data_IF_609746058682
#
_entry.id   IF_609746058682
#
_cell.length_a   1.000
_cell.length_b   1.000
_cell.length_c   1.000
_cell.angle_alpha   90.00
_cell.angle_beta   90.00
_cell.angle_gamma   90.00
#
_symmetry.space_group_name_H-M   'P 1'
#
loop_
_entity.id
_entity.type
_entity.pdbx_description
1 polymer ?
#
# COMPACT_ATOMS: atom_id res chain seq x y z
N UNK A 1 1.64 44.77 -51.78
CA UNK A 1 0.77 43.91 -50.28
C UNK A 1 1.17 42.54 -50.56
N UNK A 2 2.52 42.47 -49.14
CA UNK A 2 3.24 41.41 -49.22
C UNK A 2 2.20 40.28 -47.92
N UNK A 3 2.29 38.53 -48.59
CA UNK A 3 1.28 37.86 -48.06
C UNK A 3 2.52 37.21 -47.08
N UNK A 4 2.07 37.14 -45.68
CA UNK A 4 2.91 36.27 -45.00
C UNK A 4 1.88 35.00 -44.72
N UNK A 5 2.93 34.18 -45.13
CA UNK A 5 2.18 32.37 -44.98
C UNK A 5 2.63 32.19 -43.45
N UNK A 6 1.91 32.01 -42.46
CA UNK A 6 2.01 31.22 -41.54
C UNK A 6 1.93 29.80 -41.03
N UNK A 7 3.33 29.20 -41.35
CA UNK A 7 3.80 27.89 -41.29
C UNK A 7 2.98 27.09 -39.69
N UNK A 8 2.24 26.77 -39.36
CA UNK A 8 2.13 26.08 -38.30
C UNK A 8 2.78 24.83 -38.30
N UNK A 9 3.77 25.00 -37.62
CA UNK A 9 4.51 23.50 -37.18
C UNK A 9 3.24 22.83 -35.71
N UNK A 10 2.70 21.69 -36.35
CA UNK A 10 2.67 20.85 -35.66
C UNK A 10 3.32 19.36 -35.01
N UNK A 11 3.85 19.75 -33.91
CA UNK A 11 4.54 19.13 -33.48
C UNK A 11 3.76 17.62 -32.69
N UNK A 12 3.59 16.34 -34.06
CA UNK A 12 3.39 15.27 -33.11
C UNK A 12 3.75 15.34 -31.90
N UNK A 13 3.60 15.13 -30.73
CA UNK A 13 3.90 14.03 -30.03
C UNK A 13 3.62 13.22 -30.04
N UNK A 14 4.58 11.85 -30.77
CA UNK A 14 4.60 10.71 -30.32
C UNK A 14 4.19 10.07 -29.10
N UNK A 15 2.98 9.77 -28.61
CA UNK A 15 2.79 8.81 -27.92
C UNK A 15 3.15 7.64 -28.08
N UNK A 16 4.23 6.85 -28.13
CA UNK A 16 4.96 6.05 -27.80
C UNK A 16 5.85 5.15 -26.67
N UNK A 17 4.86 5.03 -26.11
CA UNK A 17 4.82 4.14 -24.59
C UNK A 17 4.16 3.56 -24.02
N UNK A 18 3.06 3.07 -24.42
CA UNK A 18 2.11 2.52 -23.69
C UNK A 18 2.35 0.81 -24.42
N UNK A 19 2.71 0.43 -25.88
CA UNK A 19 2.76 -1.02 -25.72
C UNK A 19 4.03 -1.71 -25.24
N UNK A 20 5.27 -1.42 -25.36
CA UNK A 20 6.18 -1.81 -24.26
C UNK A 20 5.72 -2.68 -23.38
N UNK A 21 4.88 -2.56 -22.24
CA UNK A 21 4.84 -2.95 -21.02
C UNK A 21 4.33 -4.53 -21.03
N UNK A 22 3.58 -4.43 -22.32
CA UNK A 22 2.66 -5.90 -22.49
C UNK A 22 4.30 -6.88 -22.62
N UNK A 23 5.28 -6.74 -22.89
CA UNK A 23 6.57 -7.45 -23.55
C UNK A 23 6.82 -8.48 -22.61
N UNK A 24 6.26 -9.62 -22.67
CA UNK A 24 6.39 -11.22 -22.18
C UNK A 24 8.01 -11.47 -21.79
N UNK A 25 8.98 -10.67 -22.24
CA UNK A 25 10.13 -10.46 -21.79
C UNK A 25 10.85 -10.54 -20.44
N UNK A 26 9.49 -9.98 -19.42
CA UNK A 26 10.29 -9.99 -18.03
C UNK A 26 9.48 -11.53 -17.44
N UNK A 27 9.03 -12.34 -17.99
CA UNK A 27 8.92 -13.64 -17.23
C UNK A 27 9.22 -14.22 -16.83
N UNK A 28 9.80 -14.38 -15.87
CA UNK A 28 10.89 -15.48 -14.96
C UNK A 28 10.00 -15.95 -13.76
N UNK A 29 8.56 -16.14 -14.52
CA UNK A 29 7.72 -16.95 -13.10
C UNK A 29 9.11 -18.89 -13.03
N UNK A 30 10.18 -18.68 -13.67
CA UNK A 30 11.06 -19.93 -13.37
C UNK A 30 12.05 -19.81 -11.85
N UNK A 31 12.31 -18.14 -11.74
CA UNK A 31 13.45 -17.98 -10.65
C UNK A 31 12.81 -17.94 -9.18
N UNK A 32 11.31 -18.12 -8.95
CA UNK A 32 10.39 -18.37 -7.77
C UNK A 32 9.72 -19.49 -7.67
N UNK A 33 9.74 -19.86 -6.10
CA UNK A 33 8.62 -21.18 -6.31
C UNK A 33 7.84 -20.48 -5.56
N UNK A 34 6.12 -20.63 -5.20
CA UNK A 34 5.10 -20.22 -4.39
C UNK A 34 4.62 -21.13 -3.77
N UNK A 35 4.80 -20.54 -2.27
CA UNK A 35 4.54 -21.27 -1.00
C UNK A 35 3.01 -20.59 -0.48
N UNK A 36 1.76 -22.02 -0.76
CA UNK A 36 0.93 -20.90 -0.33
C UNK A 36 0.25 -21.67 1.11
N UNK A 37 1.36 -21.76 1.70
CA UNK A 37 1.12 -22.54 3.22
C UNK A 37 2.19 -21.99 3.97
N UNK A 38 2.92 -21.45 3.72
CA UNK A 38 3.87 -20.81 4.89
C UNK A 38 3.84 -19.76 5.80
N UNK A 39 2.40 -19.28 6.14
CA UNK A 39 2.19 -18.87 7.12
C UNK A 39 1.45 -20.09 8.05
N UNK A 40 1.65 -20.07 9.26
CA UNK A 40 0.94 -21.43 10.07
C UNK A 40 0.25 -20.81 11.00
N UNK A 41 -1.09 -20.34 10.98
CA UNK A 41 -2.12 -20.04 11.52
C UNK A 41 -2.12 -20.78 13.08
N UNK A 42 -2.63 -20.25 13.89
CA UNK A 42 -3.30 -21.10 15.33
C UNK A 42 -4.30 -21.98 14.36
N UNK A 43 -4.11 -23.20 14.94
CA UNK A 43 -5.55 -24.16 15.19
C UNK A 43 -7.02 -23.48 15.13
N UNK A 44 -7.64 -23.45 13.66
CA UNK A 44 -8.99 -22.99 13.70
C UNK A 44 -9.01 -21.84 12.91
N UNK A 45 -7.96 -20.70 13.21
CA UNK A 45 -7.92 -19.58 12.69
C UNK A 45 -8.20 -19.21 11.53
N UNK A 46 -9.18 -18.63 10.95
CA UNK A 46 -9.23 -18.13 9.03
C UNK A 46 -8.25 -17.09 9.12
N UNK A 47 -7.96 -16.75 7.81
CA UNK A 47 -7.36 -15.50 6.99
C UNK A 47 -8.26 -14.90 6.74
N UNK A 48 -8.43 -14.00 6.78
CA UNK A 48 -9.33 -12.63 6.15
C UNK A 48 -8.43 -12.30 5.18
N UNK A 49 -9.16 -10.83 4.76
CA UNK A 49 -8.69 -10.27 3.56
C UNK A 49 -7.56 -9.08 4.36
N UNK A 50 -6.26 -9.60 3.84
CA UNK A 50 -4.61 -8.81 4.20
C UNK A 50 -4.83 -7.73 3.33
N UNK A 51 -4.73 -6.27 4.04
CA UNK A 51 -3.87 -5.40 2.82
C UNK A 51 -2.34 -5.14 3.78
N UNK A 52 -2.24 -4.99 5.03
CA UNK A 52 -0.73 -4.71 5.33
C UNK A 52 0.00 -6.05 5.99
N UNK A 53 1.39 -5.75 5.70
CA UNK A 53 2.00 -6.82 5.51
C UNK A 53 3.83 -5.44 5.86
N UNK A 54 4.45 -6.46 7.09
CA UNK A 54 5.04 -5.77 6.69
C UNK A 54 6.92 -6.74 7.52
N UNK A 55 7.83 -5.94 7.54
CA UNK A 55 9.01 -7.03 8.08
C UNK A 55 9.71 -5.98 9.22
N UNK A 56 10.11 -6.77 9.86
CA UNK A 56 10.82 -6.24 11.10
C UNK A 56 12.01 -5.52 10.80
N UNK A 57 12.56 -4.81 11.17
CA UNK A 57 13.97 -4.11 10.74
C UNK A 57 15.34 -5.24 11.10
N UNK A 58 15.28 -5.79 11.94
CA UNK A 58 16.25 -7.27 12.07
C UNK A 58 16.30 -7.83 10.95
N UNK A 59 15.15 -7.69 10.36
CA UNK A 59 14.59 -8.70 9.00
C UNK A 59 14.37 -10.43 9.64
N UNK A 60 14.05 -10.62 10.40
CA UNK A 60 13.61 -12.25 11.46
C UNK A 60 12.54 -12.47 11.51
N UNK A 61 11.49 -11.09 11.46
CA UNK A 61 9.85 -11.69 11.60
C UNK A 61 8.72 -11.05 10.84
N UNK A 62 7.81 -11.36 10.18
CA UNK A 62 6.80 -10.53 9.32
C UNK A 62 6.02 -10.83 10.41
N UNK A 63 5.06 -9.55 10.06
CA UNK A 63 3.82 -8.79 10.99
C UNK A 63 3.06 -8.25 9.65
N UNK A 64 1.48 -8.82 9.91
CA UNK A 64 0.57 -8.97 9.12
C UNK A 64 -0.64 -8.26 10.00
N UNK A 65 -1.69 -7.61 9.38
CA UNK A 65 -2.56 -6.72 9.71
C UNK A 65 -3.82 -7.52 9.37
N UNK A 66 -4.71 -8.57 9.66
CA UNK A 66 -5.59 -9.27 8.94
C UNK A 66 -7.02 -8.71 9.68
N UNK A 67 -7.71 -9.11 8.77
CA UNK A 67 -9.29 -8.40 8.88
C UNK A 67 -10.44 -9.48 9.95
N UNK A 68 -9.50 -9.85 11.00
CA UNK A 68 -10.37 -10.87 11.64
C UNK A 68 -10.66 -12.03 11.15
N UNK A 69 -10.42 -12.75 9.97
CA UNK A 69 -10.68 -13.48 9.21
C UNK A 69 -11.93 -13.52 7.95
N UNK A 70 -12.18 -12.18 8.30
CA UNK A 70 -13.14 -11.75 7.71
C UNK A 70 -12.86 -10.04 6.37
N UNK A 71 -13.87 -9.58 6.02
CA UNK A 71 -13.36 -8.46 5.46
C UNK A 71 -13.36 -7.24 6.06
N UNK A 72 -13.89 -7.39 7.38
CA UNK A 72 -13.39 -6.52 8.99
C UNK A 72 -13.31 -6.99 10.08
N UNK A 73 -13.10 -6.30 10.51
CA UNK A 73 -12.79 -7.05 12.38
C UNK A 73 -14.33 -6.54 13.21
N UNK A 74 -15.43 -6.03 12.87
CA UNK A 74 -16.47 -5.24 13.53
C UNK A 74 -17.02 -6.97 14.37
N UNK A 75 -17.35 -6.93 15.75
CA UNK A 75 -17.30 -7.88 16.71
C UNK A 75 -16.71 -9.16 16.57
N UNK A 76 -15.50 -9.11 16.09
CA UNK A 76 -14.58 -9.99 16.20
C UNK A 76 -13.99 -10.15 17.34
N UNK A 77 -13.64 -10.79 18.29
CA UNK A 77 -12.22 -11.58 19.10
C UNK A 77 -11.36 -12.02 18.88
N UNK A 78 -11.13 -11.92 17.27
CA UNK A 78 -9.88 -12.15 16.48
C UNK A 78 -9.00 -11.31 16.62
N UNK A 79 -7.68 -11.57 17.26
CA UNK A 79 -6.02 -10.46 17.06
C UNK A 79 -6.13 -10.59 15.56
N UNK A 80 -6.74 -8.91 14.95
CA UNK A 80 -5.63 -8.92 13.85
C UNK A 80 -4.48 -8.35 13.26
N UNK A 81 -3.08 -8.15 14.41
CA UNK A 81 -2.07 -8.01 14.30
C UNK A 81 -1.39 -9.11 14.66
N UNK A 82 -0.87 -10.11 13.84
CA UNK A 82 -0.14 -11.00 14.14
C UNK A 82 1.56 -10.96 13.59
N UNK A 83 2.10 -11.58 14.10
CA UNK A 83 4.32 -11.65 14.14
C UNK A 83 4.28 -12.86 13.71
N UNK A 84 5.10 -13.04 12.61
CA UNK A 84 5.76 -14.82 12.35
C UNK A 84 6.84 -14.59 12.08
N UNK A 85 7.77 -16.26 12.46
CA UNK A 85 9.19 -15.80 12.40
C UNK A 85 8.92 -16.23 10.53
N UNK A 86 10.65 -16.38 10.01
CA UNK A 86 11.20 -16.65 8.71
C UNK A 86 10.73 -17.75 8.63
N UNK A 87 10.42 -18.96 9.69
CA UNK A 87 9.49 -20.30 9.23
C UNK A 87 7.84 -20.41 8.86
N UNK A 88 7.35 -19.17 9.42
CA UNK A 88 6.19 -18.93 8.78
C UNK A 88 5.37 -19.54 10.29
N UNK A 89 5.89 -19.36 11.26
CA UNK A 89 5.49 -20.14 13.06
C UNK A 89 5.25 -18.76 13.43
N UNK A 90 3.49 -18.91 13.72
CA UNK A 90 2.70 -17.41 14.41
C UNK A 90 3.75 -17.47 16.09
N UNK A 91 3.82 -16.19 16.32
CA UNK A 91 4.74 -15.73 17.54
C UNK A 91 3.76 -15.09 18.33
N UNK A 92 3.41 -14.35 18.10
CA UNK A 92 2.31 -13.14 19.01
C UNK A 92 0.94 -12.80 17.83
N UNK A 93 -0.17 -12.44 18.47
CA UNK A 93 -1.08 -11.54 18.15
C UNK A 93 -1.57 -10.76 19.39
N UNK A 94 -2.28 -9.70 18.85
CA UNK A 94 -3.25 -8.96 20.01
C UNK A 94 -3.83 -7.82 18.97
N UNK A 95 -4.66 -7.08 19.37
CA UNK A 95 -5.66 -5.83 19.02
C UNK A 95 -7.02 -6.04 18.51
N UNK A 96 -8.07 -7.44 19.18
CA UNK A 96 -8.98 -7.33 18.84
C UNK A 96 -9.76 -6.43 19.75
N UNK A 97 -11.18 -6.27 19.01
CA UNK A 97 -12.10 -5.27 19.39
C UNK A 97 -11.29 -3.40 19.36
N UNK A 98 -10.56 -3.83 18.22
CA UNK A 98 -10.27 -2.13 18.70
C UNK A 98 -10.23 -1.69 16.91
N UNK A 99 -10.45 -2.72 15.79
CA UNK A 99 -10.18 -2.15 14.52
C UNK A 99 -12.05 -2.17 13.75
N UNK A 100 -12.21 -1.34 12.78
CA UNK A 100 -13.20 -1.48 12.05
C UNK A 100 -12.46 -2.41 10.54
N UNK A 101 -11.37 -1.98 10.07
CA UNK A 101 -10.94 -2.12 8.84
C UNK A 101 -9.86 -2.01 8.60
N UNK A 102 -8.74 -3.15 9.27
CA UNK A 102 -7.54 -3.39 9.41
C UNK A 102 -7.27 -2.87 7.57
N UNK A 103 -5.83 -1.96 7.60
CA UNK A 103 -5.64 -1.40 6.12
C UNK A 103 -3.70 -1.48 6.38
N UNK A 104 -3.36 -0.38 6.44
CA UNK A 104 -1.96 -0.08 6.24
C UNK A 104 -1.18 -0.42 8.03
N UNK A 105 0.38 -1.34 7.60
CA UNK A 105 0.81 -1.57 8.30
C UNK A 105 2.11 -1.72 7.95
N UNK A 106 3.25 -0.98 9.09
CA UNK A 106 4.44 -0.64 9.27
C UNK A 106 5.36 -1.13 10.62
N UNK A 107 5.73 -1.32 10.32
CA UNK A 107 7.08 -1.41 11.50
C UNK A 107 8.45 -0.18 11.35
N UNK A 108 8.47 0.49 12.14
CA UNK A 108 9.15 1.47 12.48
C UNK A 108 11.05 0.86 13.24
N UNK A 109 11.79 1.98 12.46
CA UNK A 109 13.36 1.44 12.93
C UNK A 109 13.89 0.84 14.44
N UNK A 110 12.54 1.68 15.26
CA UNK A 110 12.43 0.95 17.03
C UNK A 110 11.58 -0.25 17.21
N UNK A 111 11.34 -1.19 16.15
CA UNK A 111 10.17 -2.20 16.09
C UNK A 111 8.88 -1.77 16.55
N UNK A 112 8.72 -0.56 16.93
CA UNK A 112 6.99 -0.41 16.60
C UNK A 112 6.58 -0.45 15.66
N UNK A 113 4.79 -1.05 16.19
CA UNK A 113 3.80 -1.47 15.20
C UNK A 113 3.08 -0.47 14.66
N UNK A 114 2.75 -0.19 13.61
CA UNK A 114 2.43 1.46 12.74
C UNK A 114 1.07 0.67 12.12
N UNK A 115 0.01 0.68 12.28
CA UNK A 115 -1.53 0.40 11.82
C UNK A 115 -2.61 1.52 11.38
N UNK A 116 -3.12 1.73 10.43
CA UNK A 116 -4.07 2.39 9.71
C UNK A 116 -5.39 1.27 10.01
N UNK A 117 -6.99 2.13 10.61
CA UNK A 117 -7.64 1.69 10.51
C UNK A 117 -8.67 2.33 9.70
N UNK A 118 -8.86 1.73 8.28
CA UNK A 118 -9.21 2.30 7.02
C UNK A 118 -10.72 3.00 6.92
N UNK A 119 -11.60 2.26 7.52
CA UNK A 119 -12.49 2.70 7.69
C UNK A 119 -13.46 2.89 9.06
N UNK A 120 -14.73 3.61 9.40
CA UNK A 120 -15.59 4.03 10.76
C UNK A 120 -16.58 3.59 10.72
N UNK A 121 -17.27 4.51 11.39
CA UNK A 121 -18.96 4.09 11.55
C UNK A 121 -20.09 4.31 10.47
N UNK A 122 -21.38 3.47 10.82
CA UNK A 122 -22.03 3.36 9.43
C UNK A 122 -23.04 3.17 9.76
N UNK A 123 -24.36 3.96 9.49
CA UNK A 123 -26.02 4.07 9.73
C UNK A 123 -26.56 2.70 9.72
N UNK A 124 -25.71 1.41 8.94
CA UNK A 124 -26.24 0.18 8.79
C UNK A 124 -25.76 -0.95 10.13
N UNK A 125 -24.48 -0.02 10.79
CA UNK A 125 -23.96 -1.66 11.58
C UNK A 125 -23.45 0.08 13.15
N UNK A 126 -24.17 -0.09 14.12
CA UNK A 126 -23.65 0.34 14.98
C UNK A 126 -22.51 0.16 15.97
N UNK A 127 -22.27 -1.24 15.49
CA UNK A 127 -20.93 -1.76 16.15
C UNK A 127 -19.65 -1.38 15.91
N UNK A 128 -19.75 -0.48 15.02
CA UNK A 128 -19.07 0.59 14.21
C UNK A 128 -18.38 2.17 15.02
N UNK A 129 -19.41 2.47 16.07
CA UNK A 129 -19.89 3.46 16.26
C UNK A 129 -18.18 4.09 17.62
N UNK A 130 -18.12 5.06 17.42
CA UNK A 130 -16.95 5.27 18.31
C UNK A 130 -15.74 4.87 17.57
N UNK A 131 -15.56 3.79 16.94
CA UNK A 131 -14.30 3.44 16.19
C UNK A 131 -13.54 3.92 14.82
N UNK A 132 -12.43 3.60 14.39
CA UNK A 132 -12.55 3.54 12.85
C UNK A 132 -11.59 5.32 12.94
N UNK A 133 -11.44 4.94 11.49
CA UNK A 133 -10.36 6.80 10.74
C UNK A 133 -9.69 6.79 11.51
N UNK A 134 -8.52 5.88 12.55
CA UNK A 134 -7.08 6.35 13.31
C UNK A 134 -6.34 5.43 13.00
N UNK A 135 -4.53 6.15 13.14
CA UNK A 135 -3.74 5.58 13.02
C UNK A 135 -3.17 5.14 14.53
N UNK A 136 -2.56 3.93 14.87
CA UNK A 136 -2.07 3.29 16.10
C UNK A 136 -0.65 3.24 16.05
N UNK A 137 0.01 3.33 17.17
CA UNK A 137 1.59 3.13 17.25
C UNK A 137 1.61 1.89 18.66
N UNK A 138 1.93 0.95 18.60
CA UNK A 138 1.97 -0.23 19.58
C UNK A 138 3.23 -0.49 19.54
N UNK A 139 3.60 -0.69 21.00
CA UNK A 139 4.89 -1.71 21.45
C UNK A 139 5.12 -2.92 20.68
N UNK A 140 6.31 -3.53 20.57
CA UNK A 140 6.13 -4.69 20.06
C UNK A 140 5.30 -6.20 20.89
N UNK A 141 4.92 -5.22 22.09
CA UNK A 141 4.26 -6.52 23.13
C UNK A 141 2.57 -6.10 22.96
N UNK A 142 2.26 -5.12 21.64
CA UNK A 142 1.03 -4.34 21.73
C UNK A 142 0.45 -4.07 22.98
N UNK A 143 1.26 -2.54 23.69
CA UNK A 143 0.88 -2.10 24.04
C UNK A 143 0.85 -0.52 23.49
N UNK A 144 -0.67 0.30 23.55
CA UNK A 144 -0.84 1.59 22.26
C UNK A 144 0.00 2.93 22.76
N UNK A 145 1.04 2.98 22.07
CA UNK A 145 1.74 4.22 22.48
C UNK A 145 1.51 5.23 22.20
N UNK A 146 0.27 5.59 20.64
CA UNK A 146 0.26 6.46 20.45
C UNK A 146 -1.03 6.50 19.80
N UNK A 147 -2.13 7.63 19.27
CA UNK A 147 -3.11 7.05 18.77
C UNK A 147 -3.55 8.77 17.84
N UNK A 148 -3.36 8.74 16.60
CA UNK A 148 -3.40 9.64 16.35
C UNK A 148 -4.89 9.75 15.17
N UNK A 149 -5.74 10.35 15.28
CA UNK A 149 -7.56 10.56 14.66
C UNK A 149 -8.56 10.74 15.71
N UNK A 150 -9.27 10.77 15.53
CA UNK A 150 -10.52 11.10 16.58
C UNK A 150 -11.32 9.50 16.14
N UNK A 151 -11.53 9.13 17.08
CA UNK A 151 -12.37 7.66 17.06
C UNK A 151 -13.65 7.29 16.42
N UNK A 152 -13.79 7.08 15.27
CA UNK A 152 -14.95 7.12 15.00
C UNK A 152 -15.05 8.43 13.85
N UNK A 153 -14.73 9.14 13.95
CA UNK A 153 -15.05 10.49 13.02
C UNK A 153 -13.33 10.82 11.58
N UNK A 154 -14.60 10.34 10.86
CA UNK A 154 -14.25 10.96 9.40
C UNK A 154 -13.77 12.86 9.09
N UNK A 155 -13.31 13.10 8.54
CA UNK A 155 -13.01 14.47 8.78
C UNK A 155 -11.67 15.02 7.70
N UNK A 156 -11.45 15.94 7.34
CA UNK A 156 -10.48 16.57 6.52
C UNK A 156 -9.56 17.47 7.46
N UNK A 157 -9.95 17.48 8.89
CA UNK A 157 -8.77 18.09 9.79
C UNK A 157 -7.17 18.22 10.39
N UNK A 158 -6.43 18.53 10.42
CA UNK A 158 -4.93 18.43 10.25
C UNK A 158 -5.01 17.55 11.90
N UNK A 159 -6.44 16.80 12.91
CA UNK A 159 -5.83 15.62 13.33
C UNK A 159 -7.30 14.78 13.19
N UNK A 160 -7.75 14.48 11.88
CA UNK A 160 -8.93 13.52 11.56
C UNK A 160 -8.54 13.37 10.13
N UNK A 161 -8.92 11.81 10.24
CA UNK A 161 -8.65 10.72 8.76
C UNK A 161 -10.01 10.80 7.93
N UNK A 162 -10.15 10.16 7.00
CA UNK A 162 -11.54 9.98 6.13
C UNK A 162 -10.64 8.25 5.35
N UNK A 163 -10.49 7.71 5.99
CA UNK A 163 -9.75 6.14 5.29
C UNK A 163 -8.84 6.05 5.23
N UNK A 164 -7.95 6.49 6.28
CA UNK A 164 -6.15 6.36 5.79
C UNK A 164 -5.96 4.99 5.46
N UNK A 165 -5.16 4.66 4.95
CA UNK A 165 -4.89 3.54 3.77
C UNK A 165 -3.07 3.09 4.66
N UNK A 166 -2.18 4.22 4.34
CA UNK A 166 -1.07 3.22 4.68
C UNK A 166 -0.63 4.36 5.63
N UNK A 167 0.57 3.69 6.49
CA UNK A 167 1.75 4.78 7.27
C UNK A 167 2.89 4.51 7.43
N UNK A 168 3.84 5.36 7.12
CA UNK A 168 5.63 5.51 6.91
C UNK A 168 6.11 6.13 7.63
N UNK A 169 6.74 5.46 8.39
CA UNK A 169 7.59 6.37 9.66
C UNK A 169 9.36 6.68 8.82
N UNK A 170 9.89 7.42 8.85
CA UNK A 170 10.92 7.94 8.30
C UNK A 170 12.10 7.93 9.37
N UNK A 171 13.14 7.58 9.36
CA UNK A 171 14.46 7.59 9.95
C UNK A 171 14.85 8.43 11.14
N UNK A 172 13.91 9.54 10.35
CA UNK A 172 14.48 11.21 11.59
C UNK A 172 12.67 10.58 12.82
N UNK A 173 12.38 9.82 12.34
CA UNK A 173 10.53 9.68 12.81
C UNK A 173 9.97 10.18 12.39
N UNK A 174 9.84 11.12 11.71
CA UNK A 174 8.73 11.69 11.13
C UNK A 174 7.58 10.66 10.14
N UNK A 175 6.22 11.10 10.61
CA UNK A 175 5.24 10.11 9.83
C UNK A 175 4.50 10.40 8.97
N UNK A 176 4.60 9.70 8.18
CA UNK A 176 3.51 9.77 6.96
C UNK A 176 2.49 8.99 6.69
N UNK A 177 1.32 9.43 6.55
CA UNK A 177 -0.22 9.27 6.04
C UNK A 177 -0.42 9.28 5.14
N UNK A 178 -1.17 7.85 4.33
CA UNK A 178 -1.81 8.30 2.96
C UNK A 178 -3.43 8.57 3.44
N UNK A 179 -3.95 9.18 3.40
CA UNK A 179 -5.22 9.71 3.79
C UNK A 179 -6.33 10.03 2.52
N UNK A 180 -6.95 8.43 2.46
CA UNK A 180 -8.01 8.52 1.17
C UNK A 180 -7.71 7.16 0.61
N UNK A 181 -9.03 6.18 0.46
CA UNK A 181 -8.94 4.96 0.20
C UNK A 181 -10.07 4.71 -1.27
N UNK A 182 -10.72 5.84 -1.59
CA UNK A 182 -11.81 6.25 -2.62
C UNK A 182 -13.14 6.57 -2.24
N UNK A 183 -14.32 6.88 -3.03
CA UNK A 183 -15.11 7.22 -3.00
C UNK A 183 -14.93 8.87 -2.87
N UNK A 184 -15.70 9.16 -1.84
CA UNK A 184 -16.11 10.04 -1.13
C UNK A 184 -14.97 10.73 0.19
N UNK A 185 -14.04 9.74 0.20
CA UNK A 185 -12.97 9.94 1.17
C UNK A 185 -11.58 10.62 1.04
N UNK A 186 -10.76 11.21 1.76
CA UNK A 186 -9.45 12.65 1.84
C UNK A 186 -8.67 12.21 0.06
N UNK A 187 -7.79 12.27 -0.18
CA UNK A 187 -6.92 11.95 -1.24
C UNK A 187 -5.79 12.96 -0.73
N UNK A 188 -5.00 12.73 0.32
CA UNK A 188 -3.68 13.47 0.60
C UNK A 188 -3.06 12.45 1.38
N UNK A 189 -1.35 13.54 1.14
CA UNK A 189 -0.36 12.86 2.22
C UNK A 189 -0.56 13.49 3.40
N UNK A 190 -0.60 13.08 4.85
CA UNK A 190 -0.15 13.72 5.99
C UNK A 190 1.03 13.66 6.51
N UNK A 191 1.92 14.78 7.21
CA UNK A 191 2.93 14.34 7.56
C UNK A 191 2.90 14.91 9.30
N UNK A 192 3.59 14.33 10.30
CA UNK A 192 3.29 14.41 11.96
C UNK A 192 4.94 14.67 11.98
N UNK A 193 5.45 14.98 13.29
CA UNK A 193 6.66 15.04 13.70
C UNK A 193 6.62 13.03 14.86
N UNK A 194 7.45 13.36 15.54
CA UNK A 194 7.55 11.61 16.12
C UNK A 194 7.02 11.75 17.14
N UNK A 195 6.65 12.90 17.78
CA UNK A 195 5.75 12.78 18.49
C UNK A 195 4.12 13.39 18.19
N UNK A 196 3.37 12.90 17.44
CA UNK A 196 2.57 13.20 16.71
C UNK A 196 1.66 14.24 16.47
N UNK A 197 2.76 15.74 16.50
CA UNK A 197 2.37 17.10 15.91
C UNK A 197 2.06 17.00 14.31
N UNK A 198 0.95 18.10 14.01
CA UNK A 198 0.63 17.97 12.36
C UNK A 198 1.93 19.35 12.40
N UNK A 199 2.48 18.69 11.16
CA UNK A 199 3.40 19.42 10.11
C UNK A 199 3.65 19.88 8.79
N UNK A 200 2.62 19.24 8.10
CA UNK A 200 2.23 19.64 6.54
C UNK A 200 1.37 18.52 6.43
N UNK A 201 0.71 19.28 5.24
CA UNK A 201 -0.49 18.13 3.97
C UNK A 201 -0.18 18.58 2.59
N UNK A 202 -0.21 17.59 1.71
CA UNK A 202 -0.16 18.06 0.65
C UNK A 202 -0.94 16.47 -0.30
N UNK A 203 -1.63 17.55 -1.70
CA UNK A 203 -2.66 16.99 -2.46
C UNK A 203 -3.69 17.33 -2.49
N UNK A 204 -4.26 17.00 -3.07
CA UNK A 204 -6.33 16.77 -3.25
C UNK A 204 -6.71 15.66 -4.72
N UNK A 205 -7.97 15.94 -4.30
CA UNK A 205 -9.01 14.44 -5.45
C UNK A 205 -8.30 15.32 -7.15
N UNK A 206 -7.85 14.33 -7.86
CA UNK A 206 -7.48 14.48 -8.94
C UNK A 206 -6.46 13.65 -9.90
N UNK A 207 -6.12 14.33 -10.93
CA UNK A 207 -5.13 13.51 -11.77
C UNK A 207 -4.10 14.30 -12.27
N UNK A 208 -3.62 15.95 -11.79
CA UNK A 208 -2.69 16.29 -12.27
C UNK A 208 -1.55 15.94 -11.05
N UNK A 209 -0.05 16.15 -11.84
CA UNK A 209 1.19 16.08 -10.46
C UNK A 209 0.66 16.98 -9.13
N UNK A 210 0.60 15.88 -8.08
CA UNK A 210 0.96 15.96 -6.96
C UNK A 210 -1.13 15.96 -6.46
N UNK A 211 -1.79 15.67 -7.36
CA UNK A 211 -3.46 15.26 -6.96
C UNK A 211 -3.30 14.30 -7.03
N UNK A 212 -4.40 12.88 -6.44
CA UNK A 212 -4.12 11.49 -6.01
C UNK A 212 -6.18 11.47 -6.14
N UNK A 213 -6.08 10.27 -6.80
CA UNK A 213 -7.49 9.63 -6.59
C UNK A 213 -7.65 8.44 -5.68
N UNK A 214 -6.62 7.43 -5.60
CA UNK A 214 -6.46 6.98 -4.05
C UNK A 214 -4.98 6.51 -3.40
N UNK A 215 -4.61 7.40 -3.14
CA UNK A 215 -2.97 7.66 -2.27
C UNK A 215 -3.08 5.98 -1.71
N UNK A 216 -2.65 5.05 -1.97
CA UNK A 216 -2.97 3.68 -1.25
C UNK A 216 -2.34 3.50 -0.38
N UNK A 217 -0.78 3.21 -1.29
CA UNK A 217 0.42 2.88 0.02
C UNK A 217 1.47 3.87 -0.30
N UNK A 218 2.65 3.76 0.79
CA UNK A 218 3.62 4.85 0.78
C UNK A 218 5.27 3.81 1.19
N UNK A 219 5.94 4.17 0.21
CA UNK A 219 7.62 3.91 0.59
C UNK A 219 8.53 5.18 0.38
N UNK A 220 9.72 4.40 1.38
CA UNK A 220 10.50 5.61 1.25
C UNK A 220 11.92 5.34 0.64
N UNK A 221 12.74 5.73 -0.40
CA UNK A 221 14.21 5.54 -0.59
C UNK A 221 14.99 5.84 0.50
N UNK A 222 16.91 5.31 0.38
CA UNK A 222 17.70 5.64 1.07
C UNK A 222 18.10 7.39 0.90
N UNK A 223 17.55 7.79 -0.31
CA UNK A 223 17.33 9.16 -0.33
C UNK A 223 16.68 10.04 0.47
N UNK A 224 15.49 9.41 1.28
CA UNK A 224 14.53 10.00 1.87
C UNK A 224 13.51 10.72 0.83
N UNK A 225 13.31 9.87 -0.67
CA UNK A 225 12.30 10.32 -1.23
C UNK A 225 10.93 9.37 -1.58
N UNK A 226 9.41 9.89 -1.42
CA UNK A 226 8.30 9.68 -0.88
C UNK A 226 7.87 8.92 -2.05
N UNK A 227 7.49 7.74 -2.25
CA UNK A 227 6.79 7.04 -3.29
C UNK A 227 5.17 7.12 -2.98
N UNK A 228 4.27 7.56 -3.46
CA UNK A 228 3.14 6.88 -2.98
C UNK A 228 2.64 6.08 -4.66
N UNK A 229 1.53 5.16 -4.15
CA UNK A 229 1.04 4.80 -4.63
C UNK A 229 -0.28 5.38 -5.06
N UNK A 230 -0.58 5.94 -6.36
CA UNK A 230 -1.68 6.44 -6.67
C UNK A 230 -2.85 5.58 -7.21
N UNK A 231 -3.09 4.52 -6.53
CA UNK A 231 -3.76 3.21 -7.31
C UNK A 231 -4.89 4.01 -8.45
N UNK A 232 -5.64 4.88 -7.74
CA UNK A 232 -6.83 5.22 -8.76
C UNK A 232 -6.38 5.67 -10.18
N UNK A 233 -5.70 6.40 -9.98
CA UNK A 233 -4.67 7.44 -11.43
C UNK A 233 -3.62 6.38 -12.30
N UNK A 234 -3.07 4.91 -11.50
CA UNK A 234 -2.50 3.91 -12.39
C UNK A 234 -1.36 4.28 -12.11
N UNK A 235 -0.84 5.27 -11.17
CA UNK A 235 0.50 5.27 -11.14
C UNK A 235 1.18 5.88 -9.75
N UNK A 236 2.52 5.71 -9.27
CA UNK A 236 3.76 5.76 -8.35
C UNK A 236 4.02 7.53 -8.83
N UNK A 237 3.35 8.20 -8.03
CA UNK A 237 4.20 9.61 -7.43
C UNK A 237 5.11 9.73 -6.85
N UNK A 238 6.27 10.54 -6.89
CA UNK A 238 7.40 10.74 -6.07
C UNK A 238 8.09 12.15 -5.69
N UNK A 239 7.70 11.76 -4.54
CA UNK A 239 7.98 13.47 -3.53
C UNK A 239 9.26 13.76 -2.60
N UNK A 240 9.52 14.96 -2.24
CA UNK A 240 10.29 15.27 -1.15
C UNK A 240 10.05 15.39 0.16
N UNK A 241 9.88 15.41 1.31
CA UNK A 241 9.82 14.85 2.48
C UNK A 241 8.43 16.59 3.12
N UNK A 242 8.53 17.66 1.73
CA UNK A 242 8.28 18.63 1.86
C UNK A 242 6.90 18.73 1.10
N UNK A 243 6.43 18.15 0.37
CA UNK A 243 5.31 17.25 -0.22
C UNK A 243 5.80 18.00 -1.77
N UNK A 244 6.66 18.58 -2.11
CA UNK A 244 6.94 18.96 -3.75
C UNK A 244 7.17 17.72 -4.63
N UNK A 245 6.69 17.95 -5.48
CA UNK A 245 6.08 16.79 -6.54
C UNK A 245 7.66 16.80 -7.17
N UNK A 246 8.24 15.32 -7.58
CA UNK A 246 9.63 15.56 -8.24
C UNK A 246 9.02 14.71 -9.67
N UNK A 247 8.38 13.42 -9.72
CA UNK A 247 8.25 13.03 -10.70
C UNK A 247 6.97 11.78 -10.87
N UNK A 248 6.72 11.40 -11.76
CA UNK A 248 5.34 10.03 -11.81
C UNK A 248 5.81 8.84 -12.07
N UNK A 249 5.55 7.79 -12.61
CA UNK A 249 5.82 6.69 -13.21
C UNK A 249 4.16 6.12 -12.87
N UNK A 250 4.00 5.49 -14.58
CA UNK A 250 2.58 5.41 -15.10
C UNK A 250 2.69 3.58 -15.49
N UNK A 251 3.98 2.84 -15.54
CA UNK A 251 4.35 1.87 -15.55
C UNK A 251 4.13 0.88 -14.87
N UNK A 252 3.71 1.11 -13.66
CA UNK A 252 3.30 -0.20 -12.51
C UNK A 252 1.72 -0.44 -12.64
N UNK A 253 0.89 -0.32 -13.34
CA UNK A 253 -0.88 -0.57 -13.62
C UNK A 253 -1.23 0.19 -11.83
N UNK A 254 -2.17 -0.30 -11.37
CA UNK A 254 -3.13 0.20 -9.96
C UNK A 254 -2.08 -0.07 -8.94
N UNK A 255 -0.70 0.57 -8.29
CA UNK A 255 -0.14 0.22 -7.28
C UNK A 255 -0.65 -0.17 -6.20
N UNK A 256 -0.87 -1.21 -5.05
CA UNK A 256 -1.77 -1.41 -4.24
C UNK A 256 -1.05 -1.39 -3.05
N UNK A 257 0.56 -1.88 -3.50
CA UNK A 257 1.66 -2.53 -2.36
C UNK A 257 2.77 -1.63 -2.73
N UNK A 258 3.63 -1.01 -1.97
CA UNK A 258 5.06 -0.43 -2.52
C UNK A 258 5.94 -0.99 -1.06
N UNK A 259 6.80 -1.38 -1.17
CA UNK A 259 8.30 -1.66 -0.90
C UNK A 259 9.63 -1.29 -1.53
N UNK A 260 10.23 -1.11 -0.62
CA UNK A 260 11.70 -0.53 -1.18
C UNK A 260 12.42 -1.21 -0.39
N UNK A 261 13.66 -1.34 -0.46
CA UNK A 261 14.71 -3.04 -0.13
C UNK A 261 15.67 -1.59 0.26
N UNK A 262 16.76 -2.50 0.89
CA UNK A 262 18.07 -1.83 1.12
C UNK A 262 19.04 -1.38 0.03
N UNK A 263 18.64 -2.21 -1.45
CA UNK A 263 19.76 -1.68 -2.57
C UNK A 263 19.06 -0.57 -3.20
N UNK A 264 17.32 0.00 -2.77
CA UNK A 264 16.81 1.00 -3.58
C UNK A 264 16.14 0.03 -4.39
N UNK A 265 16.18 -0.84 -4.32
CA UNK A 265 15.14 -1.79 -5.29
C UNK A 265 13.32 -1.44 -4.92
N UNK A 266 12.43 -1.49 -5.74
CA UNK A 266 11.26 -1.01 -6.04
C UNK A 266 10.43 -2.13 -6.11
N UNK A 267 9.50 -2.70 -4.99
CA UNK A 267 8.75 -3.38 -5.54
C UNK A 267 7.12 -2.90 -5.29
N UNK A 268 6.62 -3.46 -6.68
CA UNK A 268 5.06 -2.58 -6.65
C UNK A 268 3.54 -3.44 -6.53
N UNK A 269 2.97 -3.84 -5.93
CA UNK A 269 1.82 -5.00 -6.54
C UNK A 269 0.49 -4.24 -7.07
N UNK A 270 0.48 -4.95 -8.12
CA UNK A 270 -0.69 -4.72 -8.77
C UNK A 270 -1.93 -5.62 -8.12
N UNK A 271 -2.79 -5.21 -7.58
CA UNK A 271 -3.97 -6.18 -7.43
C UNK A 271 -5.11 -6.34 -7.89
N UNK A 272 -5.74 -5.69 -8.67
CA UNK A 272 -6.49 -5.01 -9.52
C UNK A 272 -7.04 -4.05 -10.81
N UNK A 273 -5.72 -4.53 -11.39
CA UNK A 273 -6.16 -4.29 -12.61
C UNK A 273 -6.82 -4.77 -13.83
N UNK A 274 -6.92 -6.25 -14.12
CA UNK A 274 -7.63 -7.14 -14.67
C UNK A 274 -9.13 -7.59 -13.88
N UNK A 275 -9.63 -7.08 -13.10
CA UNK A 275 -10.67 -6.98 -11.87
C UNK A 275 -11.85 -6.32 -12.73
N UNK A 276 -11.85 -6.43 -13.84
CA UNK A 276 -12.55 -5.59 -14.46
C UNK A 276 -14.06 -6.10 -14.71
N UNK A 277 -15.05 -6.39 -13.64
CA UNK A 277 -16.14 -6.54 -14.21
C UNK A 277 -16.78 -5.77 -15.18
N UNK A 278 -18.07 -6.53 -15.90
CA UNK A 278 -18.91 -5.82 -16.91
C UNK A 278 -19.41 -4.07 -16.27
N UNK A 279 -19.13 -4.01 -15.20
CA UNK A 279 -19.34 -2.37 -14.51
C UNK A 279 -18.66 -1.74 -14.12
N UNK A 280 -16.80 -2.41 -14.27
CA UNK A 280 -16.06 -1.30 -14.17
C UNK A 280 -15.85 0.43 -14.44
N UNK A 281 -15.86 0.81 -13.46
CA UNK A 281 -15.62 2.44 -13.70
C UNK A 281 -14.71 2.95 -15.13
N UNK A 282 -15.20 3.82 -16.04
CA UNK A 282 -14.13 4.07 -17.12
C UNK A 282 -13.01 4.22 -16.68
N UNK A 283 -12.39 5.08 -15.38
CA UNK A 283 -11.43 5.26 -14.70
C UNK A 283 -10.62 3.82 -14.38
N UNK A 284 -11.27 3.07 -14.48
CA UNK A 284 -10.63 2.01 -13.79
C UNK A 284 -9.59 0.91 -14.90
N UNK A 285 -9.40 1.01 -15.84
CA UNK A 285 -8.79 0.82 -17.35
C UNK A 285 -7.52 0.84 -17.01
N UNK A 286 -6.92 0.16 -16.31
CA UNK A 286 -4.86 -0.15 -16.92
C UNK A 286 -5.18 -1.04 -17.78
N UNK A 287 -4.11 -0.91 -18.60
CA UNK A 287 -3.93 -1.73 -19.74
C UNK A 287 -2.91 -2.49 -18.87
N UNK A 288 -2.55 -2.90 -17.65
CA UNK A 288 -1.45 -3.73 -17.00
C UNK A 288 -2.08 -5.10 -16.70
N UNK A 289 -1.44 -6.14 -16.75
CA UNK A 289 -1.63 -6.88 -16.00
C UNK A 289 -1.28 -7.17 -14.42
N UNK A 290 -2.14 -8.10 -13.54
CA UNK A 290 -1.54 -8.05 -11.87
C UNK A 290 -0.80 -8.91 -11.82
N UNK A 291 -0.05 -8.30 -10.72
CA UNK A 291 1.28 -8.78 -10.28
C UNK A 291 2.66 -8.20 -9.43
N UNK A 292 3.57 -8.38 -9.67
CA UNK A 292 4.65 -7.41 -8.52
C UNK A 292 5.71 -7.40 -9.58
N UNK A 293 5.66 -5.70 -10.05
CA UNK A 293 6.93 -5.17 -10.25
C UNK A 293 7.81 -4.70 -9.82
N UNK A 294 9.56 -5.24 -10.27
CA UNK A 294 10.31 -4.90 -9.34
C UNK A 294 11.15 -4.18 -10.40
N UNK A 295 11.39 -2.55 -9.76
CA UNK A 295 12.13 -1.70 -10.51
C UNK A 295 13.28 -1.30 -9.89
N UNK A 296 13.79 -0.33 -10.15
CA UNK A 296 14.84 0.60 -9.98
C UNK A 296 14.41 1.83 -9.05
N UNK A 297 14.54 2.22 -7.97
CA UNK A 297 14.23 3.52 -7.81
C UNK A 297 14.43 5.01 -8.26
N UNK A 298 15.76 5.30 -9.10
CA UNK A 298 16.67 5.85 -10.08
C UNK A 298 15.93 6.30 -11.39
N UNK A 299 15.39 5.71 -11.76
CA UNK A 299 14.80 5.79 -13.12
C UNK A 299 13.23 5.06 -13.48
N UNK A 300 12.46 4.54 -12.78
CA UNK A 300 11.28 3.32 -12.35
C UNK A 300 11.32 2.27 -13.71
N UNK A 301 12.87 2.02 -14.04
CA UNK A 301 13.03 1.26 -15.20
C UNK A 301 12.59 -0.54 -14.51
N UNK A 302 11.75 -1.33 -14.94
CA UNK A 302 11.06 -2.50 -14.58
C UNK A 302 12.01 -3.73 -15.36
N UNK A 303 12.83 -4.28 -13.93
CA UNK A 303 13.70 -5.50 -14.14
C UNK A 303 12.84 -6.35 -14.22
N UNK A 304 11.91 -6.98 -13.72
CA UNK A 304 11.55 -8.23 -13.21
C UNK A 304 9.78 -7.76 -13.08
N UNK A 305 8.73 -8.98 -13.74
CA UNK A 305 7.52 -8.64 -13.26
C UNK A 305 7.36 -10.50 -13.32
N UNK A 306 6.71 -10.33 -11.62
CA UNK A 306 6.36 -11.86 -11.04
C UNK A 306 4.51 -11.68 -11.27
N UNK A 307 4.67 -12.33 -12.71
CA UNK A 307 3.01 -12.98 -13.45
C UNK A 307 2.43 -13.53 -11.79
N UNK A 308 1.30 -12.98 -11.41
CA UNK A 308 0.72 -13.89 -10.37
C UNK A 308 -0.92 -14.32 -11.20
N UNK A 309 -1.01 -15.63 -11.73
CA UNK A 309 -2.31 -15.59 -12.78
C UNK A 309 -3.18 -16.55 -11.28
N UNK A 310 -3.03 -16.91 -10.36
CA UNK A 310 -3.91 -17.07 -9.56
C UNK A 310 -5.22 -16.78 -9.01
N UNK A 311 -6.18 -17.82 -9.40
CA UNK A 311 -7.65 -17.57 -9.78
C UNK A 311 -8.39 -16.59 -8.72
N UNK A 312 -7.54 -15.99 -7.30
CA UNK A 312 -8.13 -15.35 -6.17
C UNK A 312 -7.30 -14.39 -6.01
N UNK A 313 -6.93 -13.69 -7.11
CA UNK A 313 -6.31 -12.36 -7.61
C UNK A 313 -4.58 -12.23 -6.63
N UNK A 314 -4.13 -11.01 -7.28
CA UNK A 314 -3.07 -10.66 -6.91
C UNK A 314 -2.50 -10.11 -5.27
N UNK A 315 -1.34 -9.97 -5.18
CA UNK A 315 -0.85 -9.05 -3.58
C UNK A 315 -1.60 -7.80 -3.10
N UNK A 316 -2.13 -7.71 -2.40
CA UNK A 316 -2.08 -6.03 -1.88
C UNK A 316 -1.07 -5.03 -1.18
N UNK A 317 -0.76 -6.25 -0.72
CA UNK A 317 0.50 -5.86 0.43
C UNK A 317 1.77 -6.42 -0.04
N UNK A 318 3.05 -6.23 0.41
CA UNK A 318 4.37 -6.74 -0.16
C UNK A 318 5.26 -6.34 0.97
N UNK A 319 6.26 -7.37 0.90
CA UNK A 319 7.90 -7.13 1.99
C UNK A 319 8.89 -8.23 1.52
N UNK A 320 9.96 -7.77 1.61
CA UNK A 320 11.22 -8.92 0.63
C UNK A 320 11.94 -8.79 1.81
N UNK A 321 12.66 -10.02 2.20
CA UNK A 321 13.40 -10.23 3.00
C UNK A 321 14.88 -10.35 2.76
N UNK A 322 15.63 -10.12 3.16
CA UNK A 322 17.53 -9.91 3.41
C UNK A 322 17.57 -10.89 2.25
N UNK A 323 17.08 -12.21 2.17
CA UNK A 323 17.56 -13.52 1.04
C UNK A 323 16.80 -12.95 -0.40
N UNK A 324 15.90 -11.78 -0.27
CA UNK A 324 14.89 -11.85 -1.45
C UNK A 324 14.01 -12.62 -1.67
N UNK A 325 13.65 -13.51 -0.64
CA UNK A 325 12.31 -14.23 -0.50
C UNK A 325 11.14 -12.81 -0.83
N UNK A 326 9.75 -12.82 -1.34
CA UNK A 326 8.85 -11.89 -1.37
C UNK A 326 7.75 -12.88 -0.41
N UNK A 327 7.21 -11.69 0.25
CA UNK A 327 6.07 -12.20 1.18
C UNK A 327 5.19 -11.45 0.54
N UNK A 328 3.74 -11.52 0.59
CA UNK A 328 2.67 -10.99 0.00
C UNK A 328 0.87 -11.16 0.64
N UNK A 329 0.32 -10.08 1.19
CA UNK A 329 -1.20 -9.96 1.56
C UNK A 329 -2.00 -10.26 0.44
N UNK A 330 -3.24 -10.55 0.92
CA UNK A 330 -4.06 -10.50 -0.25
C UNK A 330 -5.51 -10.42 0.31
N UNK A 331 -6.11 -9.13 -0.26
CA UNK A 331 -7.42 -9.21 0.49
C UNK A 331 -8.29 -10.12 -0.27
N UNK A 332 -8.36 -10.08 -2.14
CA UNK A 332 -9.50 -10.82 -2.53
C UNK A 332 -9.50 -12.31 -2.65
N UNK A 333 -8.36 -12.74 -2.09
CA UNK A 333 -8.00 -14.31 -1.92
C UNK A 333 -8.30 -15.11 -0.72
N UNK A 334 -8.28 -13.75 0.49
CA UNK A 334 -8.36 -14.32 1.60
C UNK A 334 -6.99 -14.98 1.98
N UNK A 335 -5.88 -15.16 1.81
CA UNK A 335 -4.91 -14.97 1.72
C UNK A 335 -3.36 -14.51 1.90
N UNK A 336 -2.16 -15.28 1.86
CA UNK A 336 -0.78 -15.17 2.02
C UNK A 336 0.03 -15.83 1.57
N UNK A 337 1.33 -15.25 1.01
CA UNK A 337 2.13 -16.24 0.03
C UNK A 337 3.52 -15.88 0.69
N UNK A 338 4.12 -16.76 0.16
CA UNK A 338 5.71 -16.81 0.28
C UNK A 338 6.03 -16.99 -1.34
N UNK A 339 7.36 -16.01 -1.84
CA UNK A 339 7.72 -16.34 -3.45
C UNK A 339 9.04 -16.70 -2.72
N UNK A 340 9.97 -17.94 -3.05
CA UNK A 340 10.95 -18.29 -2.95
C UNK A 340 12.35 -18.27 -3.81
N UNK A 341 13.01 -17.43 -4.23
CA UNK A 341 13.90 -17.00 -4.84
C UNK A 341 14.64 -18.74 -4.88
N UNK A 342 15.00 -19.20 -6.12
CA UNK A 342 15.55 -20.50 -6.50
C UNK A 342 17.15 -20.01 -6.57
#
# INVERSE_FOLDING_TARGET
>A
MKRYSLVFLIMAVTSASVAQVRDNRFNSSSDFTIDYHFFKMQTGRPIGSTAGISISPDGESIWIFDRCGADDCVGSDLDPIMQFDLDGNQLKSFGSHMFVRPHGLHIDFEGNIWVTDGEGPDDEDPRRDGIGHQVFKFSPEGEVLMTLGKPGVAGDGNYEFNQPSSVLVAPDGNIFIGDGHGGASNSRIMKYSASGEFLLSWGSRGSEPGQFAVPHDLAMDSGGRIFVGDRGNNRVQIFDQQGNFIKEWPQFGRPSGLFIDDNDMLYVTDSSSENRGPTGSPNNSSPYAEGVRIASVKDGSVTLFLDDPHENGSQEGIVVDKAGNIYGSLTAGKALRKYLVR
#
